data_IF_639531692161
#
_entry.id   IF_639531692161
#
_cell.length_a   1.000
_cell.length_b   1.000
_cell.length_c   1.000
_cell.angle_alpha   90.00
_cell.angle_beta   90.00
_cell.angle_gamma   90.00
#
_symmetry.space_group_name_H-M   'P 1'
#
loop_
_entity.id
_entity.type
_entity.pdbx_description
1 polymer ?
#
# COMPACT_ATOMS: atom_id res chain seq x y z
N UNK A 1 0.44 60.35 43.00
CA UNK A 1 1.37 59.23 42.44
C UNK A 1 1.13 58.15 43.06
N UNK A 2 1.58 58.38 44.40
CA UNK A 2 1.29 57.00 45.37
C UNK A 2 0.06 55.78 45.16
N UNK A 3 -1.27 56.77 45.10
CA UNK A 3 -2.31 56.14 44.79
C UNK A 3 -2.33 55.24 43.01
N UNK A 4 -1.72 55.77 42.03
CA UNK A 4 -1.50 55.29 41.08
C UNK A 4 -0.81 53.80 40.94
N UNK A 5 0.39 53.75 41.87
CA UNK A 5 1.41 53.11 41.78
C UNK A 5 0.84 51.80 42.56
N UNK A 6 -0.19 52.20 43.62
CA UNK A 6 -1.04 51.21 44.45
C UNK A 6 -1.51 50.29 43.75
N UNK A 7 -2.31 51.05 42.56
CA UNK A 7 -3.45 50.62 42.07
C UNK A 7 -2.91 49.55 40.82
N UNK A 8 -1.90 49.70 40.30
CA UNK A 8 -0.85 49.12 39.40
C UNK A 8 -0.40 48.06 40.25
N UNK A 9 0.07 48.20 41.65
CA UNK A 9 1.06 46.95 42.01
C UNK A 9 -0.10 45.91 42.45
N UNK A 10 -1.60 46.27 42.96
CA UNK A 10 -2.33 45.54 43.10
C UNK A 10 -2.48 44.61 42.09
N UNK A 11 -2.75 45.48 40.73
CA UNK A 11 -3.37 44.56 39.87
C UNK A 11 -2.37 43.74 39.46
N UNK A 12 -0.90 43.94 39.20
CA UNK A 12 -0.04 42.95 38.82
C UNK A 12 0.33 41.77 39.96
N UNK A 13 0.08 42.36 41.45
CA UNK A 13 -0.20 41.16 42.48
C UNK A 13 -1.45 40.29 41.77
N UNK A 14 -2.58 40.89 41.91
CA UNK A 14 -3.87 39.95 41.14
C UNK A 14 -3.53 38.96 39.96
N UNK A 15 -3.16 39.61 38.90
CA UNK A 15 -2.51 38.61 38.25
C UNK A 15 -1.71 37.25 37.95
N UNK A 16 -0.39 37.99 38.88
CA UNK A 16 0.70 37.12 38.87
C UNK A 16 -0.15 35.63 40.09
N UNK A 17 -1.13 36.37 41.27
CA UNK A 17 -0.97 35.27 42.04
C UNK A 17 -2.55 34.74 42.24
N UNK A 18 -3.81 35.28 40.81
CA UNK A 18 -4.88 34.65 40.69
C UNK A 18 -5.92 34.93 41.75
N UNK A 19 -5.20 35.93 42.81
CA UNK A 19 -6.41 36.37 44.06
C UNK A 19 -7.62 36.60 43.69
N UNK A 20 -8.50 35.65 43.47
CA UNK A 20 -9.94 36.09 42.93
C UNK A 20 -10.56 36.61 44.11
N UNK A 21 -11.05 38.00 43.76
CA UNK A 21 -11.63 39.48 44.73
C UNK A 21 -11.67 39.26 45.78
N UNK A 22 -10.85 40.32 46.33
CA UNK A 22 -10.76 40.54 47.81
C UNK A 22 -12.25 40.36 48.80
N UNK A 23 -12.39 39.34 49.25
CA UNK A 23 -13.37 39.08 50.07
C UNK A 23 -13.16 39.68 51.07
N UNK A 24 -12.24 40.02 51.96
CA UNK A 24 -11.90 40.54 53.00
C UNK A 24 -10.32 41.15 52.64
N UNK A 25 -10.51 42.80 52.69
CA UNK A 25 -9.71 43.84 52.56
C UNK A 25 -8.22 43.64 53.86
N UNK A 26 -7.37 43.12 53.50
CA UNK A 26 -6.40 43.13 54.67
C UNK A 26 -6.47 44.06 55.52
N UNK A 27 -5.58 43.81 56.61
CA UNK A 27 -5.73 45.28 57.93
C UNK A 27 -5.35 46.91 57.25
N UNK A 28 -3.88 46.43 56.38
CA UNK A 28 -3.32 47.17 56.50
C UNK A 28 -3.74 47.95 55.16
N UNK A 29 -4.63 47.60 54.90
CA UNK A 29 -5.14 48.28 53.11
C UNK A 29 -6.75 49.02 53.47
N UNK A 30 -7.11 48.60 54.98
CA UNK A 30 -8.57 48.82 55.55
C UNK A 30 -8.53 50.94 55.72
N UNK A 31 -7.23 51.25 55.47
CA UNK A 31 -7.61 52.89 55.13
C UNK A 31 -7.86 53.69 54.01
N UNK A 32 -7.73 52.72 53.11
CA UNK A 32 -7.52 52.70 51.29
C UNK A 32 -9.38 52.26 51.42
N UNK A 33 -9.76 51.77 52.04
CA UNK A 33 -10.88 50.96 51.35
C UNK A 33 -12.28 51.61 50.92
N UNK A 34 -12.37 52.75 50.95
CA UNK A 34 -12.85 53.99 50.15
C UNK A 34 -12.49 54.10 48.87
N UNK A 35 -11.12 54.44 48.35
CA UNK A 35 -10.87 54.06 47.05
C UNK A 35 -10.35 53.21 45.94
N UNK A 36 -10.29 51.71 47.28
CA UNK A 36 -10.46 50.57 46.73
C UNK A 36 -11.82 50.19 45.87
N UNK A 37 -12.89 50.65 46.84
CA UNK A 37 -14.21 50.52 46.10
C UNK A 37 -14.51 51.27 44.97
N UNK A 38 -14.10 52.48 44.77
CA UNK A 38 -14.21 53.08 43.65
C UNK A 38 -13.51 52.50 42.20
N UNK A 39 -12.40 51.65 42.48
CA UNK A 39 -11.63 51.34 41.36
C UNK A 39 -11.43 50.02 40.83
N UNK A 40 -12.16 49.03 42.23
CA UNK A 40 -12.72 47.49 41.84
C UNK A 40 -13.13 47.38 40.63
N UNK A 41 -14.49 47.73 40.19
CA UNK A 41 -14.91 47.97 39.05
C UNK A 41 -13.72 47.93 37.55
N UNK A 42 -13.09 48.88 37.95
CA UNK A 42 -11.59 49.10 36.55
C UNK A 42 -11.03 48.27 37.07
N UNK A 43 -10.99 47.40 37.33
CA UNK A 43 -9.58 46.36 37.80
C UNK A 43 -9.84 44.99 36.86
N UNK A 44 -11.05 44.81 36.50
CA UNK A 44 -11.30 43.94 35.79
C UNK A 44 -10.88 44.41 34.23
N UNK A 45 -11.06 45.51 33.74
CA UNK A 45 -10.36 45.85 32.76
C UNK A 45 -9.12 46.02 32.67
N UNK A 46 -8.36 46.65 33.45
CA UNK A 46 -6.80 46.69 33.45
C UNK A 46 -6.32 44.81 33.64
N UNK A 47 -6.75 44.02 34.29
CA UNK A 47 -6.61 42.68 34.28
C UNK A 47 -6.43 42.20 32.40
N UNK A 48 -7.50 42.65 31.99
CA UNK A 48 -7.55 42.23 30.70
C UNK A 48 -6.59 42.91 29.95
N UNK A 49 -6.60 44.20 29.75
CA UNK A 49 -5.37 45.10 29.27
C UNK A 49 -4.11 44.55 29.16
N UNK A 50 -3.47 44.35 30.83
CA UNK A 50 -2.56 43.52 31.00
C UNK A 50 -2.57 42.50 30.36
N UNK A 51 -2.96 40.99 30.51
CA UNK A 51 -3.33 40.31 29.60
C UNK A 51 -3.23 40.31 28.40
N UNK A 52 -3.61 41.36 27.84
CA UNK A 52 -3.58 41.52 26.09
C UNK A 52 -2.30 42.15 25.75
N UNK A 53 -2.12 42.93 26.15
CA UNK A 53 -0.40 43.65 26.41
C UNK A 53 0.60 42.94 26.13
N UNK A 54 0.94 42.02 27.92
CA UNK A 54 1.86 41.68 28.05
C UNK A 54 1.77 39.90 26.80
N UNK A 55 0.37 39.59 27.06
CA UNK A 55 -0.14 38.13 25.88
C UNK A 55 0.39 38.46 24.24
N UNK A 56 0.29 40.05 24.00
CA UNK A 56 0.78 40.08 22.00
C UNK A 56 2.03 40.24 22.63
N UNK A 57 3.24 40.82 23.49
CA UNK A 57 4.49 40.86 23.51
C UNK A 57 5.16 39.27 23.69
N UNK A 58 4.47 38.61 24.31
CA UNK A 58 4.59 37.39 24.30
C UNK A 58 4.53 36.51 23.16
N UNK A 59 3.40 36.39 22.31
CA UNK A 59 3.27 35.98 20.97
C UNK A 59 3.96 36.35 20.20
N UNK A 60 4.52 37.88 19.76
CA UNK A 60 5.34 38.57 18.98
C UNK A 60 6.65 37.93 19.09
N UNK A 61 7.33 37.85 20.45
CA UNK A 61 8.82 37.22 20.95
C UNK A 61 8.45 35.93 20.85
N UNK A 62 7.85 35.06 20.46
CA UNK A 62 7.23 33.24 20.67
C UNK A 62 7.62 33.23 18.92
N UNK A 63 6.52 34.05 18.08
CA UNK A 63 6.51 33.97 16.46
C UNK A 63 7.93 34.14 15.83
N UNK A 64 8.83 35.23 16.56
CA UNK A 64 9.81 35.75 16.47
C UNK A 64 10.87 34.58 16.50
N UNK A 65 11.23 34.00 17.55
CA UNK A 65 11.75 32.74 17.88
C UNK A 65 11.59 31.62 17.77
N UNK A 66 10.24 31.21 16.84
CA UNK A 66 9.95 29.97 16.03
C UNK A 66 10.54 30.73 14.27
N UNK A 67 10.19 32.12 14.01
CA UNK A 67 11.00 32.28 12.88
C UNK A 67 12.66 32.33 12.68
N UNK A 68 12.88 32.71 13.29
CA UNK A 68 14.38 32.57 13.63
C UNK A 68 14.79 30.78 13.80
N UNK A 69 14.23 29.98 14.41
CA UNK A 69 14.47 28.52 14.57
C UNK A 69 14.31 27.85 12.91
N UNK A 70 12.85 28.23 12.65
CA UNK A 70 12.64 27.84 11.13
C UNK A 70 13.84 27.83 10.14
N UNK A 71 14.21 29.63 10.06
CA UNK A 71 14.91 29.69 9.17
C UNK A 71 16.36 29.45 9.32
N UNK A 72 16.91 28.01 10.20
CA UNK A 72 17.70 27.18 10.03
C UNK A 72 17.75 25.79 9.39
N UNK A 73 16.30 25.16 9.75
CA UNK A 73 15.97 23.94 8.88
C UNK A 73 14.85 24.47 7.48
N UNK A 74 14.69 25.71 7.58
CA UNK A 74 14.15 25.75 6.17
C UNK A 74 14.13 27.21 5.29
N UNK A 75 13.70 27.42 4.55
CA UNK A 75 13.64 28.82 3.63
C UNK A 75 12.50 29.56 4.01
N UNK A 76 12.91 30.97 3.58
CA UNK A 76 12.37 32.19 4.05
C UNK A 76 11.00 32.21 3.67
N UNK A 77 9.84 31.33 2.53
CA UNK A 77 8.64 31.53 2.81
C UNK A 77 7.73 30.64 3.47
N UNK A 78 8.81 29.23 3.60
CA UNK A 78 8.23 28.41 4.76
C UNK A 78 8.31 29.04 6.11
N UNK A 79 9.77 29.28 6.70
CA UNK A 79 9.69 30.07 7.94
C UNK A 79 8.81 31.14 7.83
N UNK A 80 8.77 32.16 7.26
CA UNK A 80 7.57 33.38 7.48
C UNK A 80 6.05 32.74 7.39
N UNK A 81 5.63 31.44 6.76
CA UNK A 81 3.98 31.46 7.20
C UNK A 81 4.51 30.28 8.40
N UNK A 82 5.25 29.57 9.11
CA UNK A 82 5.26 29.46 10.73
C UNK A 82 4.93 30.24 11.07
N UNK A 83 5.92 31.49 11.30
CA UNK A 83 5.55 32.70 11.76
C UNK A 83 4.12 32.92 12.12
N UNK A 84 3.73 33.18 10.77
CA UNK A 84 2.29 33.71 10.78
C UNK A 84 1.17 32.63 11.64
N UNK A 85 0.93 31.62 11.15
CA UNK A 85 0.54 30.50 11.80
C UNK A 85 0.31 30.76 13.20
N UNK A 86 2.19 30.61 14.21
CA UNK A 86 2.40 31.06 15.33
C UNK A 86 1.53 32.11 15.79
N UNK A 87 1.62 32.77 15.00
CA UNK A 87 0.66 34.57 15.98
C UNK A 87 -0.81 34.26 15.50
N UNK A 88 -1.34 33.54 14.32
CA UNK A 88 -2.79 34.02 14.37
C UNK A 88 -3.32 32.78 15.16
N UNK A 89 -2.48 31.33 15.67
CA UNK A 89 -3.13 30.52 16.89
C UNK A 89 -2.62 31.08 18.13
N UNK A 90 -1.69 32.00 18.06
CA UNK A 90 -1.34 32.62 19.63
C UNK A 90 -2.22 33.79 19.63
N UNK A 91 -3.13 34.74 19.17
CA UNK A 91 -4.14 35.40 18.85
C UNK A 91 -5.53 34.88 19.55
N UNK A 92 -5.69 33.62 18.89
CA UNK A 92 -6.88 33.00 18.82
C UNK A 92 -6.94 32.95 20.47
N UNK A 93 -5.68 32.15 20.83
CA UNK A 93 -5.53 32.12 22.32
C UNK A 93 -5.59 32.89 23.86
N UNK A 94 -5.01 34.17 23.07
CA UNK A 94 -5.12 35.62 23.68
C UNK A 94 -7.01 35.95 23.84
N UNK A 95 -7.02 35.87 22.62
CA UNK A 95 -8.64 36.19 22.94
C UNK A 95 -9.36 35.59 23.66
N UNK A 96 -9.40 34.17 23.61
CA UNK A 96 -10.11 33.04 24.15
C UNK A 96 -9.73 33.46 25.73
N UNK A 97 -8.74 33.43 26.15
CA UNK A 97 -8.08 34.07 27.60
C UNK A 97 -8.75 35.42 27.99
N UNK A 98 -8.68 36.06 27.45
CA UNK A 98 -9.13 37.96 27.15
C UNK A 98 -10.30 37.67 27.68
N UNK A 99 -11.31 36.92 26.56
CA UNK A 99 -13.07 36.29 27.05
C UNK A 99 -13.24 35.96 28.26
N UNK A 100 -12.36 35.13 28.92
CA UNK A 100 -12.78 34.38 30.14
C UNK A 100 -12.90 35.39 31.52
N UNK A 101 -11.80 36.36 31.37
CA UNK A 101 -11.68 37.64 32.50
C UNK A 101 -13.08 38.39 32.38
N UNK A 102 -13.64 38.75 31.27
CA UNK A 102 -14.84 39.13 31.15
C UNK A 102 -16.29 38.14 31.75
N UNK A 103 -15.85 37.31 32.09
CA UNK A 103 -17.13 35.95 32.44
C UNK A 103 -17.85 36.05 31.51
N UNK A 104 -17.48 36.11 30.09
CA UNK A 104 -17.82 35.61 29.04
C UNK A 104 -18.91 34.50 28.56
N UNK A 105 -20.33 34.65 28.37
CA UNK A 105 -21.18 33.22 28.60
C UNK A 105 -20.19 32.29 27.99
N UNK A 106 -19.63 30.88 28.47
CA UNK A 106 -18.94 29.68 28.23
C UNK A 106 -19.85 28.83 26.60
N UNK A 107 -21.31 29.60 27.06
CA UNK A 107 -22.06 29.08 25.45
C UNK A 107 -21.85 29.91 24.09
N UNK A 108 -21.71 31.64 24.48
CA UNK A 108 -21.86 32.46 23.45
C UNK A 108 -20.08 32.27 22.97
N UNK A 109 -19.02 32.02 23.71
CA UNK A 109 -17.61 31.31 23.16
C UNK A 109 -17.39 30.11 22.93
N UNK A 110 -18.23 29.08 22.60
CA UNK A 110 -18.23 28.06 22.48
C UNK A 110 -19.09 28.06 20.78
N UNK A 111 -20.11 29.21 20.80
CA UNK A 111 -20.63 29.33 19.72
C UNK A 111 -19.65 29.91 18.16
N UNK A 112 -18.71 31.07 19.08
CA UNK A 112 -17.71 31.74 18.17
C UNK A 112 -16.78 30.84 17.72
N UNK A 113 -16.50 30.06 18.29
CA UNK A 113 -15.40 29.19 18.05
C UNK A 113 -15.89 27.90 17.59
N UNK A 114 -16.70 27.12 17.44
CA UNK A 114 -17.48 25.77 17.22
C UNK A 114 -17.69 26.57 15.75
N UNK A 115 -18.28 28.00 15.52
CA UNK A 115 -18.67 28.28 14.05
C UNK A 115 -16.97 28.96 13.39
N UNK A 116 -15.90 29.33 14.18
CA UNK A 116 -15.09 29.58 13.28
C UNK A 116 -13.84 28.46 12.70
N UNK A 117 -14.06 27.44 13.90
CA UNK A 117 -13.20 26.36 13.63
C UNK A 117 -14.11 25.74 12.41
N UNK A 118 -15.21 25.36 11.66
CA UNK A 118 -15.99 24.86 11.27
C UNK A 118 -15.38 25.63 9.71
N UNK A 119 -15.67 26.88 9.63
CA UNK A 119 -15.13 27.28 8.28
C UNK A 119 -13.33 27.14 8.07
N UNK A 120 -12.55 27.06 9.42
CA UNK A 120 -11.02 26.46 9.04
C UNK A 120 -11.29 25.59 8.63
N UNK A 121 -12.14 24.55 9.18
CA UNK A 121 -12.01 23.26 8.53
C UNK A 121 -12.68 22.77 6.96
N UNK A 122 -13.72 23.55 6.39
CA UNK A 122 -13.93 24.05 5.13
C UNK A 122 -12.84 24.12 4.41
N UNK A 123 -12.37 25.92 5.01
CA UNK A 123 -11.23 26.27 4.02
C UNK A 123 -10.10 25.00 4.03
N UNK A 124 -9.43 24.34 5.04
CA UNK A 124 -8.32 22.94 4.70
C UNK A 124 -9.12 21.89 4.37
N UNK A 125 -10.18 21.62 3.97
CA UNK A 125 -10.57 20.32 3.51
C UNK A 125 -9.99 19.56 2.84
N UNK A 126 -10.02 20.09 1.53
CA UNK A 126 -9.01 19.61 -0.08
C UNK A 126 -7.41 19.23 0.88
N UNK A 127 -7.37 19.79 1.48
CA UNK A 127 -5.82 19.47 1.40
C UNK A 127 -5.68 18.35 2.46
N UNK A 128 -6.31 18.60 2.93
CA UNK A 128 -6.18 17.13 4.18
C UNK A 128 -6.58 16.16 3.88
N UNK A 129 -7.84 15.95 2.78
CA UNK A 129 -8.50 14.90 1.86
C UNK A 129 -6.83 14.23 0.50
N UNK A 130 -5.97 15.24 0.29
CA UNK A 130 -4.74 14.84 -0.22
C UNK A 130 -3.76 14.56 0.88
N UNK A 131 -3.44 14.61 1.91
CA UNK A 131 -2.77 14.09 2.80
C UNK A 131 -3.49 12.83 3.43
N UNK A 132 -4.81 12.45 3.37
CA UNK A 132 -4.86 11.27 3.92
C UNK A 132 -5.01 10.30 2.64
N UNK A 133 -5.19 10.55 1.22
CA UNK A 133 -5.08 9.78 0.11
C UNK A 133 -3.99 9.56 0.21
N UNK A 134 -3.11 10.33 0.34
CA UNK A 134 -0.94 10.10 0.27
C UNK A 134 -1.32 8.86 1.26
N UNK A 135 -1.35 9.01 2.25
CA UNK A 135 -1.63 7.81 3.39
C UNK A 135 -2.16 6.58 3.26
N UNK A 136 -3.16 6.22 2.71
CA UNK A 136 -3.98 5.42 2.35
C UNK A 136 -3.33 4.92 1.21
N UNK A 137 -2.56 5.60 -0.64
CA UNK A 137 -1.62 4.78 -1.20
C UNK A 137 -0.61 4.35 -0.42
N UNK A 138 0.09 4.87 0.67
CA UNK A 138 1.69 4.32 0.95
C UNK A 138 1.35 2.65 1.70
N UNK A 139 0.25 2.56 1.96
CA UNK A 139 -0.16 1.85 3.30
C UNK A 139 -0.91 0.86 1.95
N UNK A 140 -2.25 1.18 1.47
CA UNK A 140 -2.40 -0.30 0.67
C UNK A 140 -1.51 -0.27 -0.77
N UNK A 141 -0.74 0.19 -0.98
CA UNK A 141 0.09 0.14 -2.32
C UNK A 141 -0.19 -0.21 -3.50
N UNK A 142 -1.28 0.25 -4.27
CA UNK A 142 -1.99 -0.44 -5.47
C UNK A 142 -0.82 -0.57 -6.57
N UNK A 143 -0.12 0.26 -6.49
CA UNK A 143 1.22 0.47 -7.46
C UNK A 143 2.60 0.44 -6.47
N UNK A 144 3.62 -0.16 -7.30
CA UNK A 144 4.85 -0.28 -6.58
C UNK A 144 5.64 0.95 -7.72
N UNK A 145 6.82 1.28 -7.21
CA UNK A 145 7.96 2.47 -7.92
C UNK A 145 8.33 0.94 -9.35
N UNK A 146 8.14 2.09 -10.60
CA UNK A 146 8.77 1.32 -11.83
C UNK A 146 7.18 0.86 -11.85
N UNK A 147 6.02 0.41 -11.77
CA UNK A 147 4.91 0.19 -12.45
C UNK A 147 4.39 1.66 -13.84
N UNK A 148 4.00 0.75 -14.94
CA UNK A 148 3.55 1.82 -15.56
C UNK A 148 1.88 1.90 -15.50
N UNK A 149 1.35 3.07 -15.22
CA UNK A 149 -0.03 3.53 -14.55
C UNK A 149 -0.43 5.14 -15.61
N UNK A 150 -1.79 4.86 -15.64
CA UNK A 150 -2.49 6.19 -16.03
C UNK A 150 -3.59 6.38 -15.10
N UNK A 151 -3.22 7.66 -14.82
CA UNK A 151 -4.48 8.30 -13.99
C UNK A 151 -4.86 9.36 -14.61
N UNK A 152 -6.08 9.80 -14.74
CA UNK A 152 -6.43 10.89 -15.38
C UNK A 152 -6.18 11.31 -16.62
N UNK A 153 -5.97 10.04 -17.79
CA UNK A 153 -5.45 10.45 -18.99
C UNK A 153 -4.09 10.60 -18.86
N UNK A 154 -3.40 10.76 -18.12
CA UNK A 154 -1.47 10.62 -17.73
C UNK A 154 -0.76 9.31 -17.84
N UNK A 155 -0.43 9.09 -18.28
CA UNK A 155 0.33 7.96 -18.83
C UNK A 155 1.74 8.51 -18.05
N UNK A 156 2.24 7.55 -16.89
CA UNK A 156 3.99 7.50 -17.21
C UNK A 156 4.41 6.20 -15.66
N UNK A 157 5.81 6.27 -15.63
CA UNK A 157 6.04 5.08 -14.71
C UNK A 157 6.20 5.82 -13.50
N UNK A 158 5.31 4.74 -12.24
CA UNK A 158 5.51 5.38 -11.01
C UNK A 158 7.19 6.01 -10.38
N UNK A 159 7.10 6.83 -10.31
CA UNK A 159 8.66 7.49 -9.59
C UNK A 159 8.22 7.80 -8.12
N UNK A 160 7.77 8.19 -7.18
CA UNK A 160 7.95 8.56 -6.54
C UNK A 160 5.84 8.46 -5.44
N UNK A 161 5.62 8.19 -4.56
CA UNK A 161 4.44 8.22 -3.98
C UNK A 161 4.64 9.34 -2.60
N UNK A 162 4.12 10.34 -2.53
CA UNK A 162 4.45 11.31 -1.18
C UNK A 162 3.07 11.55 -0.75
N UNK A 163 3.24 12.09 0.32
CA UNK A 163 1.71 12.57 0.93
C UNK A 163 0.37 13.27 0.08
N UNK A 164 1.18 14.58 -0.51
CA UNK A 164 0.21 15.33 -1.09
C UNK A 164 -0.07 14.78 -2.61
N UNK A 165 1.07 14.27 -3.03
CA UNK A 165 0.97 14.13 -4.74
C UNK A 165 1.84 12.63 -4.60
N UNK A 166 1.28 11.93 -6.28
CA UNK A 166 1.70 10.84 -6.49
C UNK A 166 2.50 11.49 -7.96
N UNK A 167 4.10 11.16 -8.11
CA UNK A 167 5.14 11.75 -9.04
C UNK A 167 5.09 10.31 -10.10
N UNK A 168 4.68 10.55 -11.23
CA UNK A 168 4.97 9.77 -12.24
C UNK A 168 5.70 10.63 -13.16
N UNK A 169 7.28 9.69 -13.73
CA UNK A 169 7.59 9.94 -15.16
C UNK A 169 7.36 10.22 -16.20
N UNK A 170 7.05 10.83 -16.89
CA UNK A 170 6.74 10.39 -18.44
C UNK A 170 7.38 9.39 -19.35
N UNK A 171 6.55 8.83 -20.42
CA UNK A 171 7.65 7.25 -20.68
C UNK A 171 8.95 8.17 -21.73
N UNK A 172 8.55 9.32 -22.28
CA UNK A 172 9.70 10.26 -22.66
C UNK A 172 10.85 10.69 -22.20
N UNK A 173 10.82 10.36 -20.35
CA UNK A 173 11.56 10.68 -19.49
C UNK A 173 11.71 12.83 -19.29
N UNK A 174 11.33 12.96 -20.14
CA UNK A 174 10.85 14.72 -20.31
C UNK A 174 10.13 15.60 -19.43
N UNK A 175 9.65 15.01 -18.66
CA UNK A 175 8.81 15.81 -17.33
C UNK A 175 8.36 15.00 -16.65
N UNK A 176 7.85 15.05 -15.32
CA UNK A 176 7.27 14.90 -13.96
C UNK A 176 5.62 15.32 -14.10
N UNK A 177 5.08 14.45 -14.05
CA UNK A 177 3.62 14.29 -13.87
C UNK A 177 3.24 14.51 -12.46
N UNK A 178 2.92 15.61 -11.66
CA UNK A 178 2.51 15.63 -10.15
C UNK A 178 0.98 15.65 -10.40
N UNK A 179 0.44 14.57 -9.53
CA UNK A 179 -0.88 14.23 -9.67
C UNK A 179 -1.28 14.09 -7.76
N UNK A 180 -2.12 14.89 -7.96
CA UNK A 180 -2.26 15.16 -6.44
C UNK A 180 -3.03 13.69 -5.66
N UNK A 181 -2.63 13.31 -4.47
CA UNK A 181 -3.11 11.80 -4.05
C UNK A 181 -4.45 12.10 -3.80
N UNK A 182 -5.37 12.78 -3.82
CA UNK A 182 -6.48 12.62 -3.67
C UNK A 182 -7.57 12.39 -4.75
N UNK A 183 -6.57 12.72 -6.30
CA UNK A 183 -7.41 12.57 -7.25
C UNK A 183 -7.13 10.91 -7.80
N UNK A 184 -6.19 10.81 -7.24
CA UNK A 184 -5.28 9.26 -7.78
C UNK A 184 -6.21 7.89 -6.94
N UNK A 185 -6.81 8.41 -5.74
CA UNK A 185 -7.56 7.64 -4.85
C UNK A 185 -9.23 7.48 -5.90
N UNK A 186 -9.79 8.62 -5.99
CA UNK A 186 -10.96 9.16 -6.35
C UNK A 186 -10.82 8.93 -7.89
N UNK A 187 -9.81 8.12 -8.39
CA UNK A 187 -10.16 8.03 -9.70
C UNK A 187 -10.07 6.26 -10.35
N UNK A 188 -9.65 5.62 -11.37
CA UNK A 188 -9.94 4.32 -11.87
C UNK A 188 -8.68 4.36 -12.38
N UNK A 189 -7.92 3.46 -12.13
CA UNK A 189 -6.14 3.34 -12.03
C UNK A 189 -5.54 1.87 -13.00
N UNK A 190 -5.26 2.63 -14.15
CA UNK A 190 -5.43 1.55 -15.11
C UNK A 190 -3.73 0.81 -15.03
N UNK A 191 -3.62 0.07 -14.33
CA UNK A 191 -1.88 -0.52 -14.31
C UNK A 191 -1.48 -1.65 -15.79
N UNK A 192 -0.72 -0.85 -16.20
CA UNK A 192 0.45 -2.00 -17.34
C UNK A 192 0.30 -3.58 -16.61
N UNK A 193 0.06 -4.56 -17.17
CA UNK A 193 0.76 -5.79 -16.44
C UNK A 193 1.42 -5.87 -17.43
N UNK A 194 3.28 -7.08 -17.02
CA UNK A 194 4.39 -7.33 -17.54
C UNK A 194 3.29 -8.26 -18.82
N UNK A 195 4.03 -8.27 -19.83
CA UNK A 195 3.05 -9.62 -20.57
C UNK A 195 2.58 -10.92 -19.86
N UNK A 196 1.32 -11.49 -19.80
CA UNK A 196 1.58 -12.72 -19.83
C UNK A 196 1.70 -14.10 -20.97
N UNK A 197 2.89 -14.72 -20.40
CA UNK A 197 3.46 -15.50 -20.89
C UNK A 197 2.47 -17.05 -20.95
N UNK A 198 2.63 -17.27 -22.46
CA UNK A 198 1.10 -18.01 -22.82
C UNK A 198 1.30 -19.43 -21.86
N UNK A 199 0.50 -19.67 -20.67
CA UNK A 199 0.68 -21.04 -20.30
C UNK A 199 1.15 -21.99 -21.22
N UNK A 200 1.39 -23.22 -20.89
CA UNK A 200 1.63 -24.48 -21.78
C UNK A 200 0.34 -25.45 -21.64
N UNK A 201 -0.18 -25.79 -23.25
CA UNK A 201 -1.47 -26.65 -23.15
C UNK A 201 -1.58 -27.71 -22.54
N UNK A 202 -3.02 -27.85 -22.46
CA UNK A 202 -3.32 -29.24 -21.44
C UNK A 202 -2.93 -29.94 -22.70
N UNK A 203 -2.28 -31.29 -22.36
CA UNK A 203 -2.31 -32.23 -23.55
C UNK A 203 -2.93 -33.47 -23.11
N UNK A 204 -3.17 -34.75 -23.71
CA UNK A 204 -3.66 -36.08 -23.35
C UNK A 204 -2.58 -36.95 -24.09
N UNK A 205 -2.67 -37.56 -23.50
CA UNK A 205 -1.46 -38.96 -24.15
C UNK A 205 -2.02 -40.12 -24.71
N UNK A 206 -2.70 -40.44 -25.12
CA UNK A 206 -3.22 -41.79 -25.24
C UNK A 206 -2.72 -43.19 -26.01
N UNK A 207 -2.28 -44.12 -24.97
CA UNK A 207 -1.51 -45.32 -25.79
C UNK A 207 -2.45 -46.50 -26.14
N UNK A 208 -2.35 -47.10 -27.36
CA UNK A 208 -3.06 -47.83 -27.86
C UNK A 208 -3.03 -49.03 -27.69
N UNK A 209 -4.18 -50.15 -27.07
CA UNK A 209 -3.81 -51.39 -26.37
C UNK A 209 -2.79 -51.98 -27.46
N UNK A 210 -1.67 -52.41 -26.55
CA UNK A 210 -0.32 -53.27 -27.23
C UNK A 210 -1.09 -54.80 -26.84
N UNK A 211 0.12 -55.70 -27.91
CA UNK A 211 -0.44 -57.14 -27.66
C UNK A 211 0.32 -57.47 -26.34
N UNK A 212 -0.81 -58.08 -26.03
CA UNK A 212 -1.42 -58.53 -24.23
C UNK A 212 -0.15 -60.17 -24.07
N UNK A 213 0.61 -60.85 -25.44
CA UNK A 213 1.34 -61.62 -25.25
C UNK A 213 2.56 -61.37 -26.61
N UNK A 214 4.11 -61.62 -26.03
CA UNK A 214 4.56 -61.54 -27.62
C UNK A 214 5.95 -62.46 -26.86
N UNK A 215 7.05 -63.11 -27.85
CA UNK A 215 7.66 -63.80 -27.78
C UNK A 215 8.94 -62.97 -27.54
N UNK A 216 9.98 -63.32 -26.77
CA UNK A 216 11.20 -62.78 -26.81
C UNK A 216 11.84 -62.86 -28.17
N UNK A 217 12.85 -61.42 -27.78
CA UNK A 217 13.18 -61.27 -29.60
C UNK A 217 12.19 -60.67 -30.61
N UNK A 218 10.98 -60.79 -30.50
CA UNK A 218 9.72 -59.76 -31.53
C UNK A 218 9.99 -58.51 -31.35
N UNK A 219 9.46 -57.79 -31.95
CA UNK A 219 8.95 -56.49 -32.10
C UNK A 219 8.11 -55.92 -31.92
N UNK A 220 7.68 -55.57 -30.85
CA UNK A 220 6.54 -54.68 -30.12
C UNK A 220 6.25 -53.40 -30.85
N UNK A 221 5.17 -53.02 -31.29
CA UNK A 221 5.09 -51.91 -31.94
C UNK A 221 3.99 -50.22 -30.59
N UNK A 222 4.60 -50.09 -30.24
CA UNK A 222 3.25 -49.18 -29.66
C UNK A 222 3.03 -47.42 -30.05
N UNK A 223 1.49 -48.17 -30.79
CA UNK A 223 1.02 -47.04 -31.05
C UNK A 223 -0.03 -46.08 -29.93
N UNK A 224 -0.07 -44.72 -30.61
CA UNK A 224 -1.15 -43.75 -30.12
C UNK A 224 -1.05 -42.25 -30.74
N UNK A 225 -1.78 -41.50 -29.78
CA UNK A 225 -1.39 -39.54 -30.11
C UNK A 225 -1.44 -39.06 -29.10
N UNK A 226 -0.80 -38.08 -29.31
CA UNK A 226 -0.63 -36.78 -27.82
C UNK A 226 -1.70 -35.43 -29.16
N UNK A 227 -2.88 -35.18 -28.18
CA UNK A 227 -3.32 -33.97 -28.83
C UNK A 227 -3.80 -32.92 -27.61
N UNK A 228 -4.14 -31.83 -28.15
CA UNK A 228 -4.41 -30.66 -26.79
C UNK A 228 -5.90 -31.11 -26.25
N UNK A 229 -5.66 -31.25 -24.90
CA UNK A 229 -6.95 -31.81 -24.13
C UNK A 229 -8.19 -30.85 -24.29
N UNK A 230 -8.18 -29.27 -25.04
CA UNK A 230 -9.24 -28.66 -24.95
C UNK A 230 -9.88 -28.17 -26.50
N UNK A 231 -8.29 -28.10 -27.50
CA UNK A 231 -9.02 -27.97 -28.65
C UNK A 231 -8.50 -29.45 -29.78
N UNK A 232 -8.45 -30.56 -29.13
CA UNK A 232 -8.41 -31.75 -29.97
C UNK A 232 -7.21 -31.17 -30.78
N UNK A 233 -6.01 -30.64 -31.07
CA UNK A 233 -5.32 -30.27 -32.02
C UNK A 233 -3.91 -31.11 -31.79
N UNK A 234 -3.65 -32.08 -32.32
CA UNK A 234 -2.37 -32.75 -32.91
C UNK A 234 -1.59 -31.85 -32.51
N UNK A 235 -0.31 -32.65 -31.73
CA UNK A 235 0.91 -32.28 -30.88
C UNK A 235 2.03 -32.96 -31.54
N UNK A 236 2.41 -32.15 -32.50
CA UNK A 236 3.32 -32.60 -33.31
C UNK A 236 4.82 -32.32 -33.11
N UNK A 237 5.76 -33.42 -33.46
CA UNK A 237 7.10 -33.27 -33.01
C UNK A 237 7.66 -33.37 -31.17
N UNK A 238 6.72 -33.92 -31.07
CA UNK A 238 6.67 -34.20 -29.49
C UNK A 238 7.49 -35.24 -29.60
N UNK A 239 8.14 -35.37 -28.60
CA UNK A 239 9.18 -36.76 -28.02
C UNK A 239 7.82 -37.49 -26.95
N UNK A 240 7.71 -38.97 -27.56
CA UNK A 240 7.09 -39.67 -26.36
C UNK A 240 7.93 -40.90 -26.24
N UNK A 241 8.20 -41.27 -24.60
CA UNK A 241 8.64 -42.30 -24.22
C UNK A 241 7.92 -43.38 -24.21
N UNK A 242 8.38 -44.56 -23.97
CA UNK A 242 7.15 -45.74 -23.64
C UNK A 242 8.64 -45.85 -22.57
N UNK A 243 7.87 -45.93 -21.00
CA UNK A 243 8.25 -46.65 -19.75
C UNK A 243 7.92 -48.09 -19.77
N UNK A 244 8.68 -48.51 -18.87
CA UNK A 244 8.30 -50.27 -17.68
C UNK A 244 8.56 -49.14 -16.49
N UNK A 245 7.31 -49.60 -15.74
CA UNK A 245 6.89 -49.47 -14.34
C UNK A 245 7.00 -50.62 -13.22
N UNK A 246 8.72 -50.76 -12.81
CA UNK A 246 8.29 -52.00 -11.76
C UNK A 246 8.81 -51.33 -10.36
N UNK A 247 8.39 -52.21 -9.32
CA UNK A 247 8.42 -51.25 -7.85
C UNK A 247 9.41 -50.35 -7.44
N UNK A 248 9.58 -49.37 -7.48
CA UNK A 248 10.45 -48.05 -7.37
C UNK A 248 11.58 -47.75 -8.23
N UNK A 249 11.06 -48.05 -9.97
CA UNK A 249 12.04 -47.62 -11.18
C UNK A 249 11.31 -47.95 -12.04
N UNK A 250 11.70 -46.61 -12.82
CA UNK A 250 10.62 -46.68 -13.87
C UNK A 250 12.33 -46.72 -15.34
N UNK A 251 12.16 -47.52 -15.78
CA UNK A 251 12.96 -47.66 -17.85
C UNK A 251 12.54 -47.40 -18.65
N UNK A 252 13.20 -46.46 -19.37
CA UNK A 252 12.86 -46.01 -21.01
C UNK A 252 13.42 -47.59 -21.80
N UNK A 253 11.87 -47.56 -22.33
CA UNK A 253 12.17 -48.73 -23.30
C UNK A 253 12.40 -48.34 -24.79
N UNK A 254 11.41 -47.16 -24.90
CA UNK A 254 11.95 -46.66 -26.35
C UNK A 254 11.15 -45.42 -26.22
N UNK A 255 11.72 -44.82 -27.54
CA UNK A 255 11.30 -42.87 -27.59
C UNK A 255 11.24 -43.04 -29.01
N UNK A 256 10.23 -42.05 -29.43
CA UNK A 256 9.81 -41.30 -30.67
C UNK A 256 9.28 -40.52 -30.99
N UNK A 257 8.68 -39.89 -32.07
CA UNK A 257 8.25 -38.72 -32.19
C UNK A 257 6.77 -38.50 -32.66
N UNK A 258 6.12 -37.68 -32.32
CA UNK A 258 4.81 -37.39 -33.23
C UNK A 258 5.07 -37.10 -34.20
N UNK A 259 3.90 -37.67 -35.48
CA UNK A 259 3.98 -37.14 -37.01
C UNK A 259 3.20 -35.63 -36.77
N UNK A 260 2.89 -35.21 -38.13
CA UNK A 260 1.72 -34.11 -38.31
C UNK A 260 0.11 -34.36 -37.87
N UNK A 261 -0.11 -35.95 -37.80
CA UNK A 261 -1.54 -35.90 -36.66
C UNK A 261 -1.57 -36.10 -35.32
N UNK A 262 -0.05 -36.06 -34.93
CA UNK A 262 -0.07 -36.05 -33.61
C UNK A 262 -0.14 -37.92 -32.85
N UNK A 263 0.31 -38.44 -34.25
CA UNK A 263 0.00 -40.24 -33.94
C UNK A 263 1.73 -40.35 -33.69
N UNK A 264 2.15 -41.58 -32.47
CA UNK A 264 3.80 -41.88 -32.57
C UNK A 264 3.57 -43.43 -32.51
N UNK A 265 4.42 -44.06 -33.31
CA UNK A 265 4.82 -45.08 -33.45
C UNK A 265 6.17 -45.53 -32.89
N UNK A 266 6.78 -46.37 -32.48
CA UNK A 266 7.57 -46.96 -31.33
C UNK A 266 7.45 -48.05 -31.49
N UNK A 267 8.78 -48.52 -31.83
CA UNK A 267 8.95 -49.74 -31.96
C UNK A 267 10.10 -50.52 -30.60
N UNK A 268 9.87 -51.64 -30.42
CA UNK A 268 10.92 -51.90 -29.21
C UNK A 268 11.02 -53.62 -29.41
N UNK A 269 12.35 -53.83 -29.38
CA UNK A 269 12.22 -55.59 -29.12
C UNK A 269 12.02 -56.00 -27.71
N UNK A 270 11.14 -56.64 -27.47
CA UNK A 270 10.74 -57.72 -26.28
C UNK A 270 11.73 -58.61 -25.93
N UNK A 271 12.87 -57.86 -24.72
CA UNK A 271 13.89 -58.25 -23.70
C UNK A 271 13.37 -58.87 -22.18
N UNK A 272 13.66 -59.44 -21.75
CA UNK A 272 13.45 -60.16 -20.65
C UNK A 272 13.72 -58.84 -19.59
N UNK A 273 12.82 -57.97 -19.23
CA UNK A 273 13.67 -57.07 -17.97
C UNK A 273 13.22 -57.14 -16.80
N UNK A 274 12.38 -58.00 -16.17
CA UNK A 274 12.17 -58.33 -14.87
C UNK A 274 13.01 -60.20 -15.32
N UNK A 275 13.36 -60.42 -13.36
CA UNK A 275 14.13 -61.55 -12.81
C UNK A 275 12.80 -62.49 -12.33
N UNK A 276 11.99 -61.40 -12.06
CA UNK A 276 10.90 -62.27 -10.61
C UNK A 276 9.47 -62.55 -11.82
N UNK A 277 8.90 -62.00 -12.74
CA UNK A 277 8.49 -62.58 -13.53
C UNK A 277 8.52 -62.44 -15.41
N UNK A 278 7.44 -62.39 -15.94
CA UNK A 278 7.46 -61.98 -17.17
C UNK A 278 7.12 -60.91 -17.87
N UNK A 279 6.68 -59.74 -17.11
CA UNK A 279 5.22 -59.08 -17.19
C UNK A 279 5.96 -57.74 -17.57
N UNK A 280 5.87 -56.86 -18.85
CA UNK A 280 6.29 -55.50 -18.44
C UNK A 280 4.97 -54.64 -18.09
N UNK A 281 5.08 -53.93 -17.38
CA UNK A 281 3.99 -52.30 -17.24
C UNK A 281 4.27 -51.59 -17.86
N UNK A 282 3.54 -51.58 -18.99
CA UNK A 282 3.87 -50.52 -20.34
C UNK A 282 2.96 -49.14 -20.29
N UNK A 283 3.71 -47.80 -20.06
CA UNK A 283 2.89 -46.84 -19.95
C UNK A 283 3.71 -45.71 -20.84
N UNK A 284 2.95 -45.06 -21.79
CA UNK A 284 3.88 -44.14 -22.80
C UNK A 284 3.52 -42.22 -22.04
N UNK A 285 4.85 -41.63 -21.94
CA UNK A 285 5.15 -40.48 -20.80
C UNK A 285 5.56 -39.19 -22.14
N UNK A 286 5.21 -38.17 -22.16
CA UNK A 286 5.54 -37.06 -22.56
C UNK A 286 5.77 -36.09 -21.38
N UNK A 287 7.04 -35.10 -21.39
CA UNK A 287 7.50 -34.39 -20.29
C UNK A 287 7.47 -33.21 -20.56
N UNK A 288 6.62 -32.89 -21.59
CA UNK A 288 6.31 -31.05 -21.58
C UNK A 288 7.57 -30.52 -22.29
N UNK A 289 6.81 -29.42 -22.79
CA UNK A 289 8.12 -28.23 -23.05
C UNK A 289 7.40 -26.86 -22.86
N UNK A 290 7.93 -25.92 -23.31
CA UNK A 290 7.12 -24.42 -23.48
C UNK A 290 5.79 -24.40 -23.85
N UNK A 291 5.39 -24.81 -25.13
CA UNK A 291 4.24 -24.87 -25.25
C UNK A 291 2.76 -25.94 -24.88
N UNK A 292 3.51 -26.75 -24.68
CA UNK A 292 2.68 -27.95 -23.76
C UNK A 292 2.97 -28.59 -22.16
N UNK A 293 1.84 -29.00 -21.66
CA UNK A 293 2.45 -29.90 -20.41
C UNK A 293 2.34 -31.16 -20.24
N UNK A 294 3.16 -31.91 -19.56
CA UNK A 294 3.52 -33.36 -19.44
C UNK A 294 2.22 -34.09 -19.63
N UNK A 295 2.52 -35.01 -20.06
CA UNK A 295 1.16 -36.19 -19.46
C UNK A 295 1.59 -37.56 -20.10
N UNK A 296 0.29 -38.27 -19.47
CA UNK A 296 0.72 -39.97 -19.39
C UNK A 296 -0.28 -40.55 -20.20
N UNK A 297 -0.11 -41.75 -20.39
CA UNK A 297 -1.31 -43.02 -20.93
C UNK A 297 -1.49 -43.39 -19.74
N UNK A 298 -2.73 -44.33 -20.05
CA UNK A 298 -2.88 -45.84 -19.11
C UNK A 298 -2.09 -46.65 -19.46
N UNK A 299 -2.09 -47.31 -18.27
CA UNK A 299 -0.76 -48.04 -18.04
C UNK A 299 -1.37 -49.86 -18.68
N UNK A 300 -0.72 -50.75 -19.49
CA UNK A 300 -0.71 -51.73 -19.83
C UNK A 300 0.65 -52.86 -19.82
N UNK A 301 -0.17 -54.05 -19.16
CA UNK A 301 0.82 -55.17 -18.86
C UNK A 301 0.78 -56.43 -20.12
N UNK A 302 2.28 -56.28 -20.93
CA UNK A 302 2.33 -57.19 -21.65
C UNK A 302 3.02 -58.50 -20.91
N UNK A 303 2.64 -59.64 -21.46
CA UNK A 303 3.47 -60.83 -20.78
C UNK A 303 4.53 -61.12 -21.46
N UNK A 304 6.04 -61.78 -21.74
CA UNK A 304 7.15 -61.71 -22.62
C UNK A 304 7.04 -63.54 -22.16
N UNK A 305 6.84 -63.78 -23.24
CA UNK A 305 6.84 -65.71 -23.37
C UNK A 305 8.22 -66.42 -24.29
N UNK A 306 8.60 -67.09 -23.53
CA UNK A 306 10.07 -68.03 -23.73
C UNK A 306 9.83 -68.43 -25.85
N UNK A 307 10.63 -67.66 -26.23
CA UNK A 307 10.82 -68.37 -27.83
C UNK A 307 10.89 -69.74 -27.46
N UNK A 308 9.96 -70.80 -27.85
CA UNK A 308 10.20 -72.11 -28.51
C UNK A 308 10.91 -72.46 -28.94
N UNK A 309 12.15 -73.29 -28.50
CA UNK A 309 13.36 -73.90 -28.81
C UNK A 309 12.86 -74.93 -30.34
N UNK A 310 12.60 -74.51 -31.04
CA UNK A 310 12.76 -76.21 -32.16
C UNK A 310 13.36 -76.94 -32.56
N UNK A 311 13.18 -78.14 -31.67
CA UNK A 311 13.98 -79.63 -31.85
C UNK A 311 15.08 -79.78 -33.20
#
# INVERSE_FOLDING_TARGET
MYLVFLVISLSIMNFLFGWKTFEEIPPFLQPFSGILLMVNPYLLYIQAALVFFFGYLAINALSGLVYTYMRRISDHPTAAIMRTITRISGIALLLSTSASIFNVNPAAALTVGSFGGLVVGFATQTVISHVVAGIFLLISRPFTYGDVITVRGQTGIVKEIRLMHLILESEDGTKEILIPSGNVVAQIIQKKLPPKTPKPAKTVLTLDTPPISVATGSTVVFTGNLKESETGKPVVGATIKIMERDIGREELLASGVTDSGGNFRIEWKAKKTDWRDNTAEVYAKFEGNDDYREAKSEQYTVTITKQARGE
#
